data_IF_579275637160
#
_entry.id   IF_579275637160
#
_cell.length_a   1.000
_cell.length_b   1.000
_cell.length_c   1.000
_cell.angle_alpha   90.00
_cell.angle_beta   90.00
_cell.angle_gamma   90.00
#
_symmetry.space_group_name_H-M   'P 1'
#
loop_
_entity.id
_entity.type
_entity.pdbx_description
1 polymer ?
#
# COMPACT_ATOMS: atom_id res chain seq x y z
N UNK A 1 -3.75 -48.43 -3.41
CA UNK A 1 -4.04 -47.04 -2.25
C UNK A 1 -3.86 -45.81 -3.18
N UNK A 2 -4.71 -45.18 -3.21
CA UNK A 2 -4.89 -43.80 -4.30
C UNK A 2 -4.09 -43.39 -3.59
N UNK A 3 -2.87 -42.84 -3.68
CA UNK A 3 -1.91 -41.53 -2.96
C UNK A 3 -2.30 -40.21 -4.15
N UNK A 4 -3.45 -39.67 -3.28
CA UNK A 4 -3.83 -38.36 -3.67
C UNK A 4 -2.44 -37.60 -3.27
N UNK A 5 -1.64 -37.10 -4.37
CA UNK A 5 -0.59 -36.16 -4.34
C UNK A 5 -0.96 -34.71 -4.55
N UNK A 6 -1.70 -33.96 -3.42
CA UNK A 6 -1.60 -32.51 -3.29
C UNK A 6 -0.96 -32.21 -4.48
N UNK A 7 -1.25 -31.44 -5.73
CA UNK A 7 -0.62 -31.01 -6.56
C UNK A 7 -0.47 -29.34 -6.11
N UNK A 8 0.62 -28.74 -5.96
CA UNK A 8 0.63 -27.34 -5.44
C UNK A 8 0.08 -26.53 -6.45
N UNK A 9 -1.20 -25.36 -6.20
CA UNK A 9 -1.65 -24.42 -7.29
C UNK A 9 -0.78 -23.11 -7.30
N UNK A 10 0.36 -22.55 -8.44
CA UNK A 10 0.86 -21.57 -8.16
C UNK A 10 0.06 -21.11 -9.37
N UNK A 11 -0.20 -19.52 -9.33
CA UNK A 11 -1.04 -18.64 -9.91
C UNK A 11 0.31 -18.28 -10.80
N UNK A 12 -0.63 -18.16 -12.14
CA UNK A 12 0.75 -17.43 -13.30
C UNK A 12 -0.45 -15.72 -13.57
N UNK A 13 0.43 -14.87 -14.31
CA UNK A 13 0.00 -13.66 -14.65
C UNK A 13 -1.47 -13.85 -15.41
N UNK A 14 -1.36 -14.51 -16.09
CA UNK A 14 -2.86 -14.73 -16.83
C UNK A 14 -4.05 -15.27 -16.27
N UNK A 15 -3.75 -16.26 -14.95
CA UNK A 15 -4.72 -16.70 -14.27
C UNK A 15 -4.71 -15.75 -12.88
N UNK A 16 -3.91 -14.69 -12.48
CA UNK A 16 -4.58 -14.19 -11.74
C UNK A 16 -5.62 -12.86 -11.73
N UNK A 17 -6.68 -13.41 -10.91
CA UNK A 17 -7.69 -12.04 -10.18
C UNK A 17 -7.39 -11.01 -10.18
N UNK A 18 -7.60 -9.90 -10.37
CA UNK A 18 -7.30 -8.47 -9.72
C UNK A 18 -8.13 -7.78 -9.38
N UNK A 19 -8.79 -7.50 -8.13
CA UNK A 19 -9.92 -6.89 -7.48
C UNK A 19 -9.72 -5.32 -7.27
N UNK A 20 -10.27 -4.28 -6.94
CA UNK A 20 -10.44 -3.03 -6.84
C UNK A 20 -11.20 -3.17 -5.17
N UNK A 21 -10.19 -2.00 -4.48
CA UNK A 21 -10.71 -2.34 -3.26
C UNK A 21 -10.64 -0.97 -2.76
N UNK A 22 -11.44 -0.12 -1.79
CA UNK A 22 -11.36 1.24 -1.09
C UNK A 22 -11.13 0.90 0.00
N UNK A 23 -10.02 1.74 0.50
CA UNK A 23 -9.92 1.99 2.14
C UNK A 23 -9.99 3.67 2.16
N UNK A 24 -11.16 3.68 3.60
CA UNK A 24 -10.83 5.12 4.48
C UNK A 24 -9.67 5.27 4.96
N UNK A 25 -9.21 6.04 4.89
CA UNK A 25 -7.49 6.62 5.78
C UNK A 25 -7.92 7.31 7.32
N UNK A 26 -9.13 7.71 7.07
CA UNK A 26 -10.08 8.74 8.15
C UNK A 26 -9.20 7.70 9.53
N UNK A 27 -8.73 9.15 10.60
CA UNK A 27 -8.68 8.60 11.39
C UNK A 27 -7.80 7.56 11.91
N UNK A 28 -7.18 6.73 10.95
CA UNK A 28 -6.50 5.62 10.86
C UNK A 28 -4.79 5.54 11.12
N UNK A 29 -4.44 5.01 12.08
CA UNK A 29 -2.99 5.29 12.38
C UNK A 29 -2.42 4.57 11.35
N UNK A 30 -1.42 5.54 10.51
CA UNK A 30 -0.26 5.19 9.56
C UNK A 30 0.10 3.87 8.94
N UNK A 31 0.62 3.64 10.21
CA UNK A 31 1.15 2.36 10.47
C UNK A 31 0.59 1.19 10.09
N UNK A 32 -0.61 1.04 11.03
CA UNK A 32 -1.39 0.04 10.56
C UNK A 32 -2.00 0.02 9.14
N UNK A 33 -2.59 0.88 8.78
CA UNK A 33 -2.76 1.48 7.58
C UNK A 33 -1.86 0.65 6.42
N UNK A 34 -0.43 1.13 6.72
CA UNK A 34 -0.08 0.73 5.70
C UNK A 34 0.20 -0.72 5.91
N UNK A 35 0.73 -1.28 7.12
CA UNK A 35 1.13 -2.75 6.68
C UNK A 35 -0.33 -3.50 5.98
N UNK A 36 -1.57 -3.37 6.22
CA UNK A 36 -2.39 -3.61 5.88
C UNK A 36 -2.69 -3.54 4.28
N UNK A 37 -2.62 -2.54 3.84
CA UNK A 37 -2.62 -2.56 2.15
C UNK A 37 -1.31 -2.93 1.88
N UNK A 38 -0.10 -3.23 2.54
CA UNK A 38 1.15 -3.80 1.84
C UNK A 38 0.46 -5.43 2.05
N UNK A 39 -0.55 -6.02 2.36
CA UNK A 39 -0.46 -6.98 2.34
C UNK A 39 -1.20 -7.40 1.71
N UNK A 40 -2.41 -6.70 1.26
CA UNK A 40 -3.66 -6.42 -0.11
C UNK A 40 -2.71 -6.59 -1.17
N UNK A 41 -1.78 -5.32 -1.15
CA UNK A 41 -0.89 -5.33 -2.51
C UNK A 41 -0.51 -6.70 -2.92
N UNK A 42 0.06 -7.38 -2.12
CA UNK A 42 1.17 -8.42 -2.08
C UNK A 42 0.52 -9.89 -2.44
N UNK A 43 -1.05 -9.87 -2.22
CA UNK A 43 -2.17 -10.99 -2.48
C UNK A 43 -1.83 -11.53 -1.22
N UNK A 44 -1.49 -11.52 -0.04
CA UNK A 44 -1.64 -12.48 0.87
C UNK A 44 -2.77 -12.77 1.82
N UNK A 45 -3.52 -12.43 1.29
CA UNK A 45 -4.97 -12.22 1.62
C UNK A 45 -6.15 -13.30 0.82
N UNK A 46 -5.07 -13.46 -0.29
CA UNK A 46 -5.43 -15.10 -1.20
C UNK A 46 -5.13 -16.38 -1.01
N UNK A 47 -5.74 -17.10 -1.14
CA UNK A 47 -5.90 -18.43 -1.31
C UNK A 47 -4.65 -19.17 -2.41
N UNK A 48 -4.57 -18.77 -3.21
CA UNK A 48 -3.60 -18.59 -4.33
C UNK A 48 -2.36 -18.17 -4.64
N UNK A 49 -1.57 -17.54 -3.21
CA UNK A 49 -0.93 -16.44 -2.92
C UNK A 49 0.43 -17.32 -3.66
N UNK A 50 1.26 -16.55 -4.84
CA UNK A 50 1.90 -17.09 -4.76
C UNK A 50 3.65 -15.61 -5.33
N UNK A 51 4.53 -16.09 -4.35
CA UNK A 51 5.15 -15.64 -4.05
C UNK A 51 6.29 -14.33 -5.19
N UNK A 52 6.23 -15.27 -6.05
CA UNK A 52 7.06 -14.83 -7.28
C UNK A 52 6.58 -13.58 -8.38
N UNK A 53 4.78 -13.92 -8.10
CA UNK A 53 3.79 -13.24 -9.15
C UNK A 53 3.06 -12.12 -8.49
N UNK A 54 2.81 -10.98 -8.93
CA UNK A 54 1.92 -10.11 -8.61
C UNK A 54 0.46 -10.67 -8.63
N UNK A 55 -0.02 -11.50 -7.02
CA UNK A 55 -1.27 -11.73 -7.08
C UNK A 55 -2.32 -10.51 -6.31
N UNK A 56 -1.39 -9.14 -6.08
CA UNK A 56 -2.22 -8.40 -5.46
C UNK A 56 -3.57 -8.04 -6.17
N UNK A 57 -4.08 -7.22 -5.23
CA UNK A 57 -5.23 -6.45 -5.84
C UNK A 57 -4.87 -4.98 -5.95
N UNK A 58 -5.54 -4.37 -6.63
CA UNK A 58 -5.68 -2.74 -6.79
C UNK A 58 -6.48 -1.96 -5.96
N UNK A 59 -5.25 -0.96 -5.21
CA UNK A 59 -5.79 -0.67 -3.73
C UNK A 59 -5.86 1.02 -3.85
N UNK A 60 -6.98 1.84 -3.46
CA UNK A 60 -7.24 3.03 -3.72
C UNK A 60 -7.31 3.24 -2.09
N UNK A 61 -7.04 4.26 -1.84
CA UNK A 61 -6.90 4.92 -0.33
C UNK A 61 -7.67 6.32 -0.69
N UNK A 62 -8.11 6.71 0.04
CA UNK A 62 -9.28 8.28 0.19
C UNK A 62 -9.10 8.56 1.70
N UNK A 63 -9.39 9.59 1.31
CA UNK A 63 -8.83 10.98 2.79
C UNK A 63 -7.08 10.82 3.13
N UNK A 64 -6.28 10.68 2.31
CA UNK A 64 -5.25 10.64 2.96
C UNK A 64 -4.03 11.61 3.93
N UNK A 65 -5.24 12.72 3.69
CA UNK A 65 -4.81 13.85 4.62
C UNK A 65 -5.38 13.83 6.35
N UNK A 66 -6.55 12.91 6.06
CA UNK A 66 -7.05 12.63 7.46
C UNK A 66 -6.53 11.42 8.73
N UNK A 67 -5.39 11.08 8.07
CA UNK A 67 -4.25 10.08 8.68
C UNK A 67 -4.03 10.32 9.80
N UNK A 68 -3.85 9.23 10.77
CA UNK A 68 -3.59 9.67 12.56
C UNK A 68 -1.83 9.37 12.58
N UNK A 69 -1.47 10.54 13.20
CA UNK A 69 0.05 9.62 14.17
C UNK A 69 -0.02 10.17 15.05
N UNK A 70 0.38 8.71 15.68
CA UNK A 70 0.11 8.86 16.90
C UNK A 70 1.40 9.41 18.03
N UNK A 71 0.98 10.01 18.99
CA UNK A 71 2.29 10.97 19.78
C UNK A 71 3.06 12.28 18.80
N UNK A 72 4.23 12.06 19.50
CA UNK A 72 4.99 12.98 18.83
C UNK A 72 5.66 12.82 17.22
N UNK A 73 5.21 11.89 16.80
CA UNK A 73 5.20 11.54 15.83
C UNK A 73 5.51 13.02 14.56
N UNK A 74 4.50 13.79 14.53
CA UNK A 74 3.94 14.76 13.37
C UNK A 74 5.37 15.32 13.07
N UNK A 75 6.02 16.21 14.36
CA UNK A 75 7.18 16.99 14.03
C UNK A 75 7.93 16.53 14.49
N UNK A 76 8.24 15.12 15.34
CA UNK A 76 9.70 14.40 15.67
C UNK A 76 10.46 13.85 14.68
N UNK A 77 9.51 12.94 13.74
CA UNK A 77 9.64 11.89 12.99
C UNK A 77 10.97 12.81 11.48
N UNK A 78 11.50 12.31 11.10
CA UNK A 78 12.07 13.21 10.06
C UNK A 78 12.31 11.71 8.98
N UNK A 79 11.73 12.33 7.74
CA UNK A 79 12.13 11.60 6.56
C UNK A 79 13.27 11.98 5.77
N UNK A 80 14.46 11.29 5.78
CA UNK A 80 15.43 11.90 5.04
C UNK A 80 15.62 11.33 3.57
N UNK A 81 16.05 11.80 2.92
CA UNK A 81 15.99 11.77 1.24
C UNK A 81 17.54 12.52 0.42
N UNK A 82 18.51 12.02 -0.19
CA UNK A 82 19.88 12.30 -0.58
C UNK A 82 19.77 11.93 -2.00
N UNK A 83 20.42 13.62 -2.62
CA UNK A 83 20.16 13.90 -3.46
C UNK A 83 21.50 13.58 -4.46
N UNK A 84 22.51 12.69 -4.87
CA UNK A 84 23.74 12.23 -5.15
C UNK A 84 24.79 12.97 -4.80
N UNK A 85 24.53 14.23 -4.44
CA UNK A 85 25.53 15.59 -4.78
C UNK A 85 26.01 15.64 -3.31
N UNK A 86 27.47 16.54 -3.42
CA UNK A 86 27.79 17.01 -2.04
C UNK A 86 26.44 17.85 -1.59
N UNK A 87 26.66 18.18 -0.25
CA UNK A 87 25.64 18.60 0.86
C UNK A 87 23.94 18.31 -0.15
N UNK A 88 23.68 17.35 -0.69
CA UNK A 88 22.37 16.94 -1.45
C UNK A 88 21.74 16.44 -0.09
N UNK A 89 22.23 15.83 1.44
CA UNK A 89 21.09 15.45 1.91
C UNK A 89 19.75 16.54 2.38
N UNK A 90 19.10 16.12 2.12
CA UNK A 90 17.45 16.68 2.23
C UNK A 90 16.17 16.13 3.98
N UNK A 91 16.10 17.10 4.77
CA UNK A 91 14.89 16.14 5.78
C UNK A 91 13.60 16.97 5.79
N UNK A 92 12.69 16.22 5.71
CA UNK A 92 11.37 16.56 5.85
C UNK A 92 10.62 15.76 6.38
N UNK A 93 9.74 16.82 7.09
CA UNK A 93 8.82 15.95 8.68
C UNK A 93 7.49 15.57 8.04
N UNK A 94 6.98 14.84 8.47
CA UNK A 94 5.49 14.00 8.24
C UNK A 94 4.51 15.26 8.55
N UNK A 95 4.70 16.56 8.81
CA UNK A 95 3.53 17.21 8.86
C UNK A 95 4.00 18.11 7.82
N UNK A 96 5.15 18.48 7.16
CA UNK A 96 5.54 19.08 5.95
C UNK A 96 5.21 18.43 4.57
N UNK A 97 5.15 17.06 4.94
CA UNK A 97 4.62 16.27 3.87
C UNK A 97 3.17 15.96 3.53
N UNK A 98 2.41 15.81 4.84
CA UNK A 98 0.45 15.85 4.83
C UNK A 98 0.46 17.63 3.86
N UNK A 99 0.57 18.63 4.49
CA UNK A 99 0.55 19.96 3.95
C UNK A 99 0.50 19.95 2.72
N UNK A 100 1.85 19.24 1.78
CA UNK A 100 1.99 19.83 0.42
C UNK A 100 1.52 18.35 -0.61
N UNK A 101 1.88 17.07 -0.22
CA UNK A 101 1.24 16.30 -0.95
C UNK A 101 1.05 14.96 -0.13
N UNK A 102 -0.09 15.38 0.83
CA UNK A 102 -0.41 14.35 1.70
C UNK A 102 -0.60 12.46 1.13
N UNK A 103 -0.61 11.89 0.10
CA UNK A 103 -0.60 10.93 -0.69
C UNK A 103 0.64 10.55 -1.05
N UNK A 104 1.54 11.21 -0.68
CA UNK A 104 3.09 10.91 -0.66
C UNK A 104 3.66 10.15 0.87
N UNK A 105 3.17 10.46 1.93
CA UNK A 105 3.29 9.80 3.41
C UNK A 105 2.73 8.42 3.17
N UNK A 106 1.61 8.34 2.70
CA UNK A 106 0.84 7.16 3.11
C UNK A 106 1.65 6.01 1.96
N UNK A 107 2.13 6.35 0.71
CA UNK A 107 2.81 5.72 -0.52
C UNK A 107 4.20 5.53 0.34
N UNK A 108 5.10 6.38 0.88
CA UNK A 108 6.29 6.06 1.46
C UNK A 108 6.19 5.14 2.87
N UNK A 109 5.18 4.87 3.58
CA UNK A 109 4.94 4.21 4.36
C UNK A 109 4.83 2.75 3.47
N UNK A 110 4.10 2.56 2.54
CA UNK A 110 3.25 1.36 1.98
C UNK A 110 5.04 0.80 1.38
N UNK A 111 5.41 2.05 0.56
CA UNK A 111 6.81 1.02 0.06
C UNK A 111 8.10 0.28 1.16
N UNK A 112 8.02 1.38 2.17
CA UNK A 112 8.94 0.80 3.01
C UNK A 112 8.31 -1.05 3.84
N UNK A 113 7.44 -0.39 3.54
CA UNK A 113 6.55 -2.52 3.70
C UNK A 113 6.73 -3.38 3.06
N UNK A 114 6.48 -2.89 1.78
CA UNK A 114 6.42 -3.92 0.58
C UNK A 114 8.07 -4.32 0.00
N UNK A 115 8.19 -6.02 -0.30
CA UNK A 115 9.93 -6.54 -0.48
C UNK A 115 10.50 -5.18 -1.21
N UNK A 116 11.88 -5.15 -1.04
CA UNK A 116 13.16 -4.14 -1.83
C UNK A 116 13.34 -4.91 -3.26
N UNK A 117 12.25 -5.40 -4.33
CA UNK A 117 12.30 -6.78 -5.46
C UNK A 117 11.95 -5.34 -6.66
N UNK A 118 12.60 -6.15 -7.56
CA UNK A 118 11.63 -5.82 -8.79
C UNK A 118 10.95 -5.74 -8.61
N UNK A 119 9.77 -6.94 -8.04
CA UNK A 119 8.20 -7.00 -8.16
C UNK A 119 8.01 -6.40 -6.60
N UNK A 120 8.55 -5.97 -6.04
CA UNK A 120 7.93 -4.71 -4.82
C UNK A 120 7.58 -3.29 -5.82
N UNK A 121 8.80 -3.16 -6.14
CA UNK A 121 8.67 -1.91 -7.18
C UNK A 121 7.41 -1.55 -8.42
N UNK A 122 6.85 -3.30 -8.85
CA UNK A 122 6.04 -3.14 -9.79
C UNK A 122 4.60 -2.87 -8.52
N UNK A 123 4.44 -3.82 -7.60
CA UNK A 123 3.38 -3.88 -6.58
C UNK A 123 3.14 -2.20 -6.59
N UNK A 124 4.06 -1.83 -5.86
CA UNK A 124 3.46 0.10 -5.50
C UNK A 124 2.99 1.00 -6.41
N UNK A 125 2.91 0.12 -8.23
CA UNK A 125 2.24 0.97 -8.73
C UNK A 125 0.64 0.57 -9.15
N UNK A 126 0.31 -0.14 -7.79
CA UNK A 126 -1.44 -0.63 -7.65
C UNK A 126 -1.86 -0.39 -6.41
N UNK A 127 -1.23 0.91 -6.21
CA UNK A 127 -1.75 2.00 -4.96
C UNK A 127 -1.95 2.94 -5.51
N UNK A 128 -3.29 3.40 -5.16
CA UNK A 128 -3.45 4.93 -5.56
C UNK A 128 -4.43 5.72 -4.62
N UNK A 129 -3.47 6.60 -4.22
CA UNK A 129 -3.86 7.51 -2.95
C UNK A 129 -4.42 8.86 -3.54
N UNK A 130 -5.48 9.04 -2.65
CA UNK A 130 -6.11 10.78 -2.85
C UNK A 130 -6.21 11.07 -1.30
N UNK A 131 -6.26 12.67 -1.32
CA UNK A 131 -6.14 13.30 -0.56
C UNK A 131 -7.29 13.66 -0.15
N UNK A 132 -8.51 13.89 -0.63
CA UNK A 132 -10.51 13.72 -0.87
C UNK A 132 -10.90 12.31 -0.47
N UNK A 133 -11.99 13.05 -0.53
CA UNK A 133 -12.93 11.88 -0.64
C UNK A 133 -13.03 10.68 -2.00
N UNK A 134 -13.15 12.07 -2.77
CA UNK A 134 -13.30 11.49 -4.41
C UNK A 134 -12.07 10.98 -4.91
N UNK A 135 -12.15 9.55 -5.58
CA UNK A 135 -11.47 9.04 -6.32
C UNK A 135 -12.17 8.64 -7.84
N UNK A 136 -11.16 8.82 -9.31
CA UNK A 136 -11.64 8.91 -10.34
C UNK A 136 -12.11 7.27 -10.84
N UNK A 137 -12.11 5.73 -10.12
CA UNK A 137 -12.31 4.89 -10.39
C UNK A 137 -13.42 4.24 -10.47
N UNK A 138 -14.25 4.94 -10.69
CA UNK A 138 -15.84 4.54 -9.87
C UNK A 138 -16.32 3.37 -11.49
N UNK A 139 -15.87 3.34 -12.57
CA UNK A 139 -15.78 2.54 -13.26
C UNK A 139 -15.53 1.42 -13.39
N UNK A 140 -14.52 1.11 -11.98
CA UNK A 140 -14.19 -0.40 -12.25
C UNK A 140 -14.65 -0.84 -10.56
N UNK A 141 -15.63 -0.16 -10.44
CA UNK A 141 -16.65 -0.96 -9.27
C UNK A 141 -15.94 -1.37 -7.91
N UNK A 142 -14.90 0.11 -7.63
CA UNK A 142 -14.20 -1.09 -6.03
C UNK A 142 -15.18 -1.39 -5.14
N UNK A 143 -14.55 -2.35 -4.39
CA UNK A 143 -14.99 -2.56 -3.04
C UNK A 143 -14.78 -1.83 -1.90
N UNK A 144 -15.62 -1.41 -1.19
CA UNK A 144 -15.14 -0.87 0.27
C UNK A 144 -14.67 -2.00 1.25
N UNK A 145 -13.54 -1.86 2.18
CA UNK A 145 -12.85 -2.93 2.90
C UNK A 145 -12.74 -2.09 4.09
N UNK A 146 -13.12 -2.81 5.24
CA UNK A 146 -12.57 -1.77 6.44
C UNK A 146 -11.48 -2.41 6.91
N UNK A 147 -10.76 -1.72 7.59
CA UNK A 147 -9.31 -1.98 8.21
C UNK A 147 -9.29 -3.55 9.08
N UNK A 148 -10.41 -4.01 9.58
CA UNK A 148 -10.72 -4.78 10.41
C UNK A 148 -11.13 -6.28 9.77
N UNK A 149 -11.31 -6.11 8.29
CA UNK A 149 -11.65 -7.35 7.60
C UNK A 149 -10.41 -7.64 6.89
N UNK A 150 -9.36 -7.21 6.85
CA UNK A 150 -8.30 -8.12 6.51
C UNK A 150 -7.08 -8.24 7.56
#
# INVERSE_FOLDING_TARGET
>A
MDTQSYKSVFLNENTVNKEWVVIDATDLALGRLAARVALVLRGKTKAGYTPHVDCGDNVIVINAEKVALKGKKMTNKVYTRYTGYPGGQRFTTPKEILQKRPAELIRKSVKGMLPKTRLGDKLINNLFVYAGPEHPHQAQQPKEIKLNEI
#
